data_IF_216742396125
#
_entry.id   IF_216742396125
#
_cell.length_a   1.000
_cell.length_b   1.000
_cell.length_c   1.000
_cell.angle_alpha   90.00
_cell.angle_beta   90.00
_cell.angle_gamma   90.00
#
_symmetry.space_group_name_H-M   'P 1'
#
loop_
_entity.id
_entity.type
_entity.pdbx_description
1 polymer ?
#
# COMPACT_ATOMS: atom_id res chain seq x y z
N UNK A 1 -9.93 -30.92 -3.31
CA UNK A 1 -10.73 -31.26 -2.06
C UNK A 1 -10.60 -29.65 -1.19
N UNK A 2 -11.57 -28.96 -1.99
CA UNK A 2 -11.42 -27.53 -0.90
C UNK A 2 -12.74 -26.96 -0.09
N UNK A 3 -13.10 -28.01 0.49
CA UNK A 3 -14.05 -27.82 1.35
C UNK A 3 -13.88 -28.39 3.24
N UNK A 4 -13.51 -27.77 3.65
CA UNK A 4 -13.24 -28.31 5.13
C UNK A 4 -12.51 -26.81 5.97
N UNK A 5 -12.99 -26.07 6.10
CA UNK A 5 -12.75 -24.95 7.70
C UNK A 5 -13.46 -23.88 7.28
N UNK A 6 -14.57 -23.66 7.71
CA UNK A 6 -15.51 -22.88 8.18
C UNK A 6 -16.33 -23.12 9.67
N UNK A 7 -15.88 -22.71 10.39
CA UNK A 7 -16.73 -23.21 11.63
C UNK A 7 -16.89 -21.24 12.42
N UNK A 8 -16.50 -20.53 11.53
CA UNK A 8 -16.76 -18.63 11.95
C UNK A 8 -17.07 -18.31 10.73
N UNK A 9 -17.96 -17.08 11.27
CA UNK A 9 -18.36 -16.21 10.44
C UNK A 9 -17.24 -15.38 9.47
N UNK A 10 -16.33 -15.70 9.62
CA UNK A 10 -15.32 -14.24 9.01
C UNK A 10 -13.69 -15.08 8.83
N UNK A 11 -13.70 -15.06 7.66
CA UNK A 11 -12.20 -15.15 7.14
C UNK A 11 -10.96 -14.09 7.48
N UNK A 12 -10.60 -14.75 8.11
CA UNK A 12 -9.24 -13.42 8.59
C UNK A 12 -7.90 -13.40 7.63
N UNK A 13 -7.40 -12.28 7.55
CA UNK A 13 -5.58 -12.63 6.89
C UNK A 13 -5.12 -13.63 7.11
N UNK A 14 -5.00 -14.31 8.06
CA UNK A 14 -4.27 -15.08 9.16
C UNK A 14 -4.91 -16.73 8.76
N UNK A 15 -5.85 -16.68 7.81
CA UNK A 15 -6.63 -17.91 7.80
C UNK A 15 -6.35 -18.58 6.21
N UNK A 16 -5.45 -17.25 5.26
CA UNK A 16 -5.27 -17.52 3.80
C UNK A 16 -3.50 -18.00 3.31
N UNK A 17 -3.69 -18.71 2.71
CA UNK A 17 -2.08 -19.26 2.65
C UNK A 17 -1.35 -17.92 1.84
N UNK A 18 0.00 -17.86 2.25
CA UNK A 18 0.66 -16.74 1.88
C UNK A 18 0.92 -16.16 0.36
N UNK A 19 0.39 -17.23 -0.45
CA UNK A 19 0.33 -16.74 -1.78
C UNK A 19 -0.73 -16.18 -2.09
N UNK A 20 -1.50 -15.68 -1.59
CA UNK A 20 -2.78 -14.67 -1.49
C UNK A 20 -2.31 -13.17 -1.20
N UNK A 21 -1.61 -13.03 0.03
CA UNK A 21 -0.89 -11.62 -0.09
C UNK A 21 -0.03 -11.02 -1.06
N UNK A 22 0.50 -12.43 -2.05
CA UNK A 22 1.68 -12.17 -3.17
C UNK A 22 1.06 -11.47 -4.39
N UNK A 23 -0.66 -11.81 -4.65
CA UNK A 23 -1.50 -11.43 -5.43
C UNK A 23 -2.01 -10.10 -5.28
N UNK A 24 -2.19 -9.62 -3.86
CA UNK A 24 -2.77 -8.63 -3.70
C UNK A 24 -1.79 -7.26 -4.01
N UNK A 25 -0.50 -7.80 -4.07
CA UNK A 25 0.55 -6.55 -3.49
C UNK A 25 0.92 -6.84 -5.25
N UNK A 26 1.06 -7.54 -6.12
CA UNK A 26 0.99 -7.89 -7.66
C UNK A 26 0.16 -6.68 -8.40
N UNK A 27 -0.97 -6.51 -8.22
CA UNK A 27 -1.73 -6.17 -9.17
C UNK A 27 -1.65 -4.64 -9.18
N UNK A 28 -0.90 -3.77 -7.73
CA UNK A 28 -0.76 -2.42 -7.94
C UNK A 28 0.73 -2.13 -9.38
N UNK A 29 1.27 -3.43 -9.24
CA UNK A 29 2.95 -3.21 -10.19
C UNK A 29 2.27 -4.23 -11.42
N UNK A 30 1.33 -4.63 -11.78
CA UNK A 30 0.87 -5.04 -12.83
C UNK A 30 0.93 -4.12 -14.06
N UNK A 31 1.88 -4.36 -14.71
CA UNK A 31 2.51 -2.79 -16.44
C UNK A 31 1.51 -3.73 -17.37
N UNK A 32 1.03 -4.71 -17.11
CA UNK A 32 0.16 -5.38 -18.47
C UNK A 32 -1.16 -4.95 -18.66
N UNK A 33 -1.74 -4.45 -17.11
CA UNK A 33 -3.38 -3.77 -17.45
C UNK A 33 -3.27 -2.67 -17.39
N UNK A 34 -3.46 -2.36 -18.42
CA UNK A 34 -3.31 -0.71 -18.37
C UNK A 34 -4.72 -0.05 -18.80
N UNK A 35 -5.95 -0.75 -18.72
CA UNK A 35 -7.22 -0.29 -18.41
C UNK A 35 -7.77 1.17 -17.43
N UNK A 36 -7.05 1.68 -16.54
CA UNK A 36 -7.17 2.47 -15.53
C UNK A 36 -6.80 3.42 -15.91
N UNK A 37 -5.68 3.68 -17.47
CA UNK A 37 -4.75 4.81 -17.67
C UNK A 37 -3.51 4.88 -16.80
N UNK A 38 -2.74 6.06 -17.27
CA UNK A 38 -1.40 6.15 -16.54
C UNK A 38 -1.92 6.88 -15.48
N UNK A 39 -1.86 8.02 -15.66
CA UNK A 39 -2.36 8.92 -14.21
C UNK A 39 -2.44 8.26 -12.90
N UNK A 40 -4.10 7.41 -13.40
CA UNK A 40 -4.18 6.28 -12.21
C UNK A 40 -3.40 5.30 -11.85
N UNK A 41 -2.26 4.84 -12.54
CA UNK A 41 -1.21 3.64 -11.95
C UNK A 41 -0.33 4.64 -11.17
N UNK A 42 -0.04 5.70 -11.75
CA UNK A 42 1.04 6.54 -11.22
C UNK A 42 1.15 6.71 -10.01
N UNK A 43 -0.66 7.14 -9.85
CA UNK A 43 -1.04 7.69 -8.26
C UNK A 43 -1.04 6.26 -7.40
N UNK A 44 -1.43 5.02 -7.91
CA UNK A 44 -1.69 4.18 -7.20
C UNK A 44 0.42 3.38 -6.64
N UNK A 45 1.28 3.77 -7.67
CA UNK A 45 2.46 3.10 -7.86
C UNK A 45 2.85 4.21 -6.56
N UNK A 46 2.46 5.71 -6.70
CA UNK A 46 3.37 6.99 -5.88
C UNK A 46 2.30 6.47 -4.32
N UNK A 47 1.76 6.13 -3.98
CA UNK A 47 0.62 5.53 -2.93
C UNK A 47 1.76 4.51 -2.20
N UNK A 48 1.78 3.23 -2.82
CA UNK A 48 2.33 2.29 -2.19
C UNK A 48 4.00 2.55 -1.78
N UNK A 49 4.70 3.39 -2.25
CA UNK A 49 6.04 3.86 -2.09
C UNK A 49 6.37 4.81 -1.08
N UNK A 50 4.94 5.46 -1.22
CA UNK A 50 5.05 6.62 -0.12
C UNK A 50 4.48 6.40 1.49
N UNK A 51 3.55 4.82 1.52
CA UNK A 51 3.12 3.82 2.63
C UNK A 51 4.30 3.27 3.03
N UNK A 52 5.27 2.28 2.15
CA UNK A 52 6.28 1.84 2.46
C UNK A 52 7.15 2.64 3.11
N UNK A 53 7.62 3.46 2.42
CA UNK A 53 8.35 4.92 3.48
C UNK A 53 8.85 5.85 4.84
N UNK A 54 7.01 5.38 5.15
CA UNK A 54 6.40 5.65 6.33
C UNK A 54 6.15 4.68 7.35
N UNK A 55 6.05 3.59 6.57
CA UNK A 55 5.56 2.41 7.18
C UNK A 55 7.40 1.92 7.81
N UNK A 56 8.56 2.38 6.98
CA UNK A 56 9.62 1.74 7.08
C UNK A 56 10.71 2.47 8.84
N UNK A 57 9.79 3.93 8.74
CA UNK A 57 10.16 5.38 9.70
C UNK A 57 9.32 5.46 10.83
N UNK A 58 8.08 4.81 10.60
CA UNK A 58 7.08 4.04 12.16
C UNK A 58 6.36 5.85 11.92
N UNK A 59 6.06 6.41 10.79
CA UNK A 59 5.16 7.39 10.32
C UNK A 59 5.75 8.93 10.88
N UNK A 60 7.05 8.85 10.77
CA UNK A 60 7.94 9.79 10.63
C UNK A 60 8.35 10.61 9.07
N UNK A 61 7.53 11.73 9.31
CA UNK A 61 7.66 11.83 7.57
C UNK A 61 8.64 12.40 7.15
N UNK A 62 9.11 13.52 8.03
CA UNK A 62 10.60 13.55 7.78
C UNK A 62 11.76 12.73 7.03
N UNK A 63 11.50 11.52 8.46
CA UNK A 63 12.64 10.40 8.20
C UNK A 63 12.30 9.91 6.42
N UNK A 64 10.65 9.49 6.02
CA UNK A 64 10.62 8.92 4.77
C UNK A 64 10.71 9.90 3.49
N UNK A 65 10.84 11.09 3.85
CA UNK A 65 11.12 12.11 2.56
C UNK A 65 12.79 11.76 2.67
N UNK A 66 13.64 11.93 3.59
CA UNK A 66 14.79 11.19 3.73
C UNK A 66 14.97 10.06 3.13
N UNK A 67 14.45 8.98 3.27
CA UNK A 67 14.45 7.58 2.26
C UNK A 67 14.06 7.78 0.74
N UNK A 68 12.76 8.85 0.79
CA UNK A 68 12.49 8.78 -1.10
C UNK A 68 13.49 9.76 -1.24
N UNK A 69 14.42 10.63 -1.04
CA UNK A 69 15.24 11.44 -1.75
C UNK A 69 14.70 12.57 -1.71
N UNK A 70 13.58 13.02 -1.30
CA UNK A 70 12.53 14.02 -1.51
C UNK A 70 12.69 15.28 -0.42
N UNK A 71 12.09 16.60 -0.84
CA UNK A 71 11.90 17.68 0.63
C UNK A 71 10.65 16.72 1.12
N UNK A 72 11.05 17.31 2.81
CA UNK A 72 8.98 16.83 3.20
C UNK A 72 8.06 17.67 2.94
N UNK A 73 8.28 18.60 2.38
CA UNK A 73 6.97 19.90 1.71
C UNK A 73 6.89 18.63 0.73
N UNK A 74 7.66 18.32 -0.37
CA UNK A 74 7.03 17.14 -1.31
C UNK A 74 6.27 16.07 -0.81
N UNK A 75 6.76 15.01 -0.17
CA UNK A 75 6.11 14.49 0.64
C UNK A 75 4.89 15.08 1.06
N UNK A 76 4.65 15.84 1.95
CA UNK A 76 3.62 16.53 2.47
C UNK A 76 2.10 16.71 1.19
N UNK A 77 2.78 17.18 0.70
CA UNK A 77 2.00 17.96 -0.52
C UNK A 77 1.53 16.42 -1.39
N UNK A 78 1.98 15.59 -1.78
CA UNK A 78 1.98 13.95 -2.56
C UNK A 78 1.21 13.45 -1.15
N UNK A 79 0.70 13.55 0.13
CA UNK A 79 -0.34 12.57 0.80
C UNK A 79 -1.08 13.52 0.40
N UNK A 80 -0.97 15.22 0.55
CA UNK A 80 -2.41 15.66 0.52
C UNK A 80 -3.23 15.44 -1.00
N UNK A 81 -2.86 14.73 -2.01
CA UNK A 81 -3.04 14.90 -3.14
C UNK A 81 -3.68 13.55 -3.34
N UNK A 82 -3.00 12.68 -2.41
CA UNK A 82 -3.71 10.95 -2.42
C UNK A 82 -4.53 10.90 -1.02
N UNK A 83 -5.06 11.76 -0.39
CA UNK A 83 -5.83 11.75 0.59
C UNK A 83 -5.00 10.74 1.69
N UNK A 84 -4.27 10.60 2.09
CA UNK A 84 -3.69 9.46 2.96
C UNK A 84 -3.04 10.73 4.35
N UNK A 85 -3.95 9.60 4.89
CA UNK A 85 -3.90 10.14 6.58
C UNK A 85 -3.03 8.88 6.91
N UNK A 86 -2.04 9.08 7.59
CA UNK A 86 -1.28 7.70 8.38
C UNK A 86 -1.64 8.03 9.82
N UNK A 87 -2.14 7.76 10.17
CA UNK A 87 -2.55 7.71 11.91
C UNK A 87 -1.85 6.16 12.43
N UNK A 88 -0.91 6.38 13.60
CA UNK A 88 0.27 5.37 13.53
C UNK A 88 -0.63 4.39 15.46
N UNK A 89 -2.05 4.36 15.33
CA UNK A 89 -2.62 4.09 16.55
C UNK A 89 -3.47 2.84 16.35
N UNK A 90 -3.21 2.18 15.80
CA UNK A 90 -3.62 0.48 15.20
C UNK A 90 -2.66 -0.28 14.79
#
# INVERSE_FOLDING_TARGET
RAVVLCRDEFVTKADLPNLINKISEKKVFDTTDLEDGYETKVKAFEKEIILEALSRTNGNKSAAARILNITERHLRSRLDILGIVYNKDL
#
